data_IF_196177263003
#
_entry.id   IF_196177263003
#
_cell.length_a   1.000
_cell.length_b   1.000
_cell.length_c   1.000
_cell.angle_alpha   90.00
_cell.angle_beta   90.00
_cell.angle_gamma   90.00
#
_symmetry.space_group_name_H-M   'P 1'
#
loop_
_entity.id
_entity.type
_entity.pdbx_description
1 polymer ?
#
# COMPACT_ATOMS: atom_id res chain seq x y z
N UNK A 1 -4.86 37.73 -18.79
CA UNK A 1 -4.05 37.18 -18.91
C UNK A 1 -4.31 35.45 -18.65
N UNK A 2 -3.72 34.54 -18.88
CA UNK A 2 -4.04 33.07 -18.28
C UNK A 2 -2.96 32.82 -16.96
N UNK A 3 -3.40 32.48 -16.03
CA UNK A 3 -2.81 32.12 -14.85
C UNK A 3 -1.93 31.41 -14.83
N UNK A 4 -1.60 30.09 -15.82
CA UNK A 4 -0.49 29.27 -15.82
C UNK A 4 0.41 30.23 -16.02
N UNK A 5 0.18 30.63 -17.48
CA UNK A 5 1.27 31.92 -18.07
C UNK A 5 1.95 32.44 -17.09
N UNK A 6 1.26 33.42 -16.59
CA UNK A 6 1.70 34.03 -15.27
C UNK A 6 3.06 33.10 -14.22
N UNK A 7 2.22 32.20 -13.92
CA UNK A 7 2.88 31.29 -12.72
C UNK A 7 4.52 30.98 -13.49
N UNK A 8 4.64 30.73 -14.37
CA UNK A 8 5.14 30.18 -15.74
C UNK A 8 6.54 31.40 -15.76
N UNK A 9 6.28 32.61 -16.08
CA UNK A 9 6.69 33.61 -16.30
C UNK A 9 7.63 33.90 -14.75
N UNK A 10 6.70 34.06 -13.77
CA UNK A 10 7.30 33.67 -12.44
C UNK A 10 8.57 33.11 -12.13
N UNK A 11 7.88 31.50 -12.54
CA UNK A 11 9.05 30.43 -12.26
C UNK A 11 10.48 30.67 -13.14
N UNK A 12 10.11 31.16 -14.11
CA UNK A 12 11.94 31.71 -15.59
C UNK A 12 12.39 32.32 -14.63
N UNK A 13 12.05 33.47 -13.86
CA UNK A 13 12.63 34.20 -13.41
C UNK A 13 13.12 34.09 -11.81
N UNK A 14 12.71 32.62 -11.57
CA UNK A 14 12.97 32.65 -9.79
C UNK A 14 12.19 33.68 -9.09
N UNK A 15 11.08 34.21 -9.19
CA UNK A 15 10.41 34.91 -8.77
C UNK A 15 9.48 33.89 -7.63
N UNK A 16 9.49 32.67 -7.60
CA UNK A 16 8.26 32.21 -7.40
C UNK A 16 7.92 32.64 -5.53
N UNK A 17 9.17 33.13 -5.08
CA UNK A 17 8.23 34.01 -3.71
C UNK A 17 7.94 35.07 -3.27
N UNK A 18 7.49 35.85 -4.36
CA UNK A 18 6.78 36.63 -4.74
C UNK A 18 4.96 36.57 -4.98
N UNK A 19 5.22 35.24 -4.99
CA UNK A 19 3.65 34.74 -4.97
C UNK A 19 3.12 34.47 -3.53
N UNK A 20 2.00 35.02 -3.41
CA UNK A 20 1.21 35.08 -1.93
C UNK A 20 0.02 34.66 -1.91
N UNK A 21 -0.24 33.21 -1.00
CA UNK A 21 -1.53 33.15 -1.13
C UNK A 21 -2.39 34.39 0.15
N UNK A 22 -3.52 34.97 0.10
CA UNK A 22 -4.07 35.85 0.29
C UNK A 22 -5.97 35.27 0.84
N UNK A 23 -6.27 34.54 1.81
CA UNK A 23 -7.26 33.72 1.56
C UNK A 23 -8.00 33.06 0.40
N UNK A 24 -8.60 33.28 -0.34
CA UNK A 24 -9.06 32.56 -1.70
C UNK A 24 -8.76 32.77 -2.80
N UNK A 25 -7.67 34.13 -3.04
CA UNK A 25 -6.40 34.77 -3.69
C UNK A 25 -5.27 34.73 -3.58
N UNK A 26 -4.61 34.29 -5.21
CA UNK A 26 -3.43 34.36 -5.18
C UNK A 26 -2.70 35.60 -5.71
N UNK A 27 -1.81 36.01 -5.24
CA UNK A 27 -1.32 37.30 -5.36
C UNK A 27 0.04 37.35 -6.47
N UNK A 28 0.59 37.54 -7.27
CA UNK A 28 1.62 37.60 -8.16
C UNK A 28 2.43 39.27 -8.00
N UNK A 29 3.03 38.93 -6.83
CA UNK A 29 3.59 40.56 -6.71
C UNK A 29 2.22 41.62 -6.46
N UNK A 30 2.74 42.22 -7.01
CA UNK A 30 1.26 43.69 -7.64
C UNK A 30 1.10 43.73 -9.06
N UNK A 31 0.94 42.86 -9.64
CA UNK A 31 0.74 43.18 -10.84
C UNK A 31 -0.62 42.35 -10.92
N UNK A 32 -0.46 41.32 -10.49
CA UNK A 32 -1.22 40.09 -10.81
C UNK A 32 -2.56 39.43 -9.83
N UNK A 33 -3.62 39.15 -9.65
CA UNK A 33 -4.52 38.30 -8.22
C UNK A 33 -5.53 37.58 -9.38
N UNK A 34 -5.48 36.61 -8.72
CA UNK A 34 -6.06 35.44 -9.64
C UNK A 34 -6.85 34.43 -8.26
N UNK A 35 -8.06 34.01 -8.36
CA UNK A 35 -8.66 33.49 -7.02
C UNK A 35 -7.89 31.87 -7.24
N UNK A 36 -7.73 31.12 -6.15
CA UNK A 36 -7.20 30.14 -5.75
C UNK A 36 -7.61 28.50 -6.05
N UNK A 37 -8.74 29.16 -6.39
CA UNK A 37 -9.51 27.93 -6.90
C UNK A 37 -10.14 27.85 -8.64
N UNK A 38 -9.10 28.88 -9.32
CA UNK A 38 -9.67 29.15 -10.50
C UNK A 38 -9.16 27.57 -11.94
N UNK A 39 -9.77 27.13 -12.61
CA UNK A 39 -9.80 26.14 -12.89
C UNK A 39 -8.57 26.17 -14.22
N UNK A 40 -7.67 25.46 -13.78
CA UNK A 40 -6.14 25.50 -15.04
C UNK A 40 -6.62 24.57 -15.91
N UNK A 41 -5.75 24.75 -17.00
CA UNK A 41 -5.74 23.57 -18.25
C UNK A 41 -4.71 22.32 -18.00
N UNK A 42 -4.13 22.18 -16.95
CA UNK A 42 -4.11 21.35 -16.46
C UNK A 42 -4.78 20.08 -15.80
N UNK A 43 -4.96 19.10 -16.14
CA UNK A 43 -6.22 18.08 -15.50
C UNK A 43 -5.48 16.89 -14.85
N UNK A 44 -6.32 16.40 -13.93
CA UNK A 44 -5.42 15.07 -13.63
C UNK A 44 -5.59 14.00 -14.02
N UNK A 45 -4.90 13.01 -14.63
CA UNK A 45 -5.12 11.96 -15.30
C UNK A 45 -5.72 11.06 -14.40
N UNK A 46 -5.97 10.62 -13.34
CA UNK A 46 -7.11 9.76 -12.67
C UNK A 46 -8.03 10.36 -12.76
N UNK A 47 -8.96 11.66 -12.04
CA UNK A 47 -10.12 12.02 -11.97
C UNK A 47 -10.59 13.00 -13.40
N UNK A 48 -9.89 13.35 -13.97
CA UNK A 48 -10.49 14.10 -15.27
C UNK A 48 -10.67 15.49 -15.27
N UNK A 49 -10.22 15.83 -13.82
CA UNK A 49 -10.67 17.21 -13.47
C UNK A 49 -9.70 18.62 -13.36
N UNK A 50 -9.52 19.25 -13.85
CA UNK A 50 -8.78 20.60 -13.68
C UNK A 50 -7.90 20.62 -12.67
N UNK A 51 -7.59 20.81 -12.30
CA UNK A 51 -6.24 21.45 -11.05
C UNK A 51 -6.91 22.64 -11.01
N UNK A 52 -7.30 23.46 -9.42
CA UNK A 52 -6.54 24.85 -9.44
C UNK A 52 -5.39 25.73 -9.31
N UNK A 53 -5.80 27.08 -9.78
CA UNK A 53 -4.20 27.48 -9.78
C UNK A 53 -3.27 27.01 -8.22
N UNK A 54 -4.18 27.07 -7.15
CA UNK A 54 -3.26 27.27 -5.72
C UNK A 54 -2.85 26.01 -5.70
N UNK A 55 -3.17 24.74 -6.62
CA UNK A 55 -2.02 23.27 -6.82
C UNK A 55 -1.15 23.62 -7.55
N UNK A 56 -0.88 24.15 -8.50
CA UNK A 56 -0.11 24.86 -9.23
C UNK A 56 0.82 25.54 -8.78
N UNK A 57 0.50 26.44 -8.10
CA UNK A 57 1.14 27.30 -7.58
C UNK A 57 2.31 26.77 -6.12
N UNK A 58 1.80 26.16 -5.41
CA UNK A 58 1.80 25.24 -4.63
C UNK A 58 3.04 23.86 -4.87
N UNK A 59 3.07 23.53 -5.58
CA UNK A 59 3.63 22.61 -6.55
C UNK A 59 5.12 22.99 -7.16
N UNK A 60 4.62 23.97 -7.61
CA UNK A 60 6.10 25.03 -7.82
C UNK A 60 6.99 25.50 -7.09
N UNK A 61 6.25 26.39 -5.68
CA UNK A 61 7.01 26.56 -4.94
C UNK A 61 7.91 25.28 -4.23
N UNK A 62 7.18 23.93 -3.65
CA UNK A 62 7.11 23.35 -2.96
C UNK A 62 7.95 21.93 -4.23
N UNK A 63 8.82 22.44 -5.24
CA UNK A 63 9.29 21.27 -6.21
C UNK A 63 10.59 20.70 -5.34
N UNK A 64 11.02 21.18 -4.62
CA UNK A 64 12.42 20.59 -3.89
C UNK A 64 12.22 19.52 -3.03
N UNK A 65 10.99 19.34 -1.99
CA UNK A 65 9.95 18.38 -1.23
C UNK A 65 10.12 17.24 -1.99
N UNK A 66 10.59 16.02 -1.24
CA UNK A 66 9.72 14.68 -1.57
C UNK A 66 8.32 15.08 -1.63
N UNK A 67 7.86 13.94 -2.53
CA UNK A 67 6.65 13.85 -2.91
C UNK A 67 5.39 13.56 -1.97
N UNK A 68 5.81 12.99 -0.58
CA UNK A 68 5.45 12.52 0.09
C UNK A 68 4.46 13.59 1.76
N UNK A 69 6.00 14.44 1.33
CA UNK A 69 6.16 15.71 2.36
C UNK A 69 5.24 16.73 1.28
N UNK A 70 5.21 16.84 0.29
CA UNK A 70 4.83 17.82 -0.36
C UNK A 70 3.03 17.71 -0.17
N UNK A 71 3.08 16.05 0.08
CA UNK A 71 1.28 15.61 0.13
C UNK A 71 0.74 16.52 1.68
N UNK A 72 1.89 15.83 2.17
CA UNK A 72 1.42 16.41 3.54
C UNK A 72 1.47 17.84 3.77
N UNK A 73 1.94 18.90 3.43
CA UNK A 73 2.10 20.12 3.58
C UNK A 73 0.62 20.73 2.61
N UNK A 74 0.69 20.24 1.63
CA UNK A 74 -0.50 20.51 0.70
C UNK A 74 -1.85 20.06 1.79
N UNK A 75 -1.96 19.40 1.90
CA UNK A 75 -3.39 18.84 2.81
C UNK A 75 -3.67 19.67 4.37
N UNK A 76 -2.32 20.24 4.75
CA UNK A 76 -2.51 20.54 5.70
C UNK A 76 -2.65 22.86 5.90
N UNK A 77 -2.63 22.44 4.51
CA UNK A 77 -2.94 24.15 3.32
C UNK A 77 -3.95 24.07 3.50
N UNK A 78 -5.16 23.00 2.75
CA UNK A 78 -6.14 22.62 2.45
C UNK A 78 -5.99 22.76 0.76
N UNK A 79 -5.30 22.84 0.59
CA UNK A 79 -4.88 22.65 -0.78
C UNK A 79 -4.99 21.18 -1.54
N UNK A 80 -5.58 21.05 -2.67
CA UNK A 80 -5.49 19.91 -3.48
C UNK A 80 -4.25 19.24 -4.16
N UNK A 81 -3.52 18.34 -3.70
CA UNK A 81 -2.43 17.78 -4.09
C UNK A 81 -2.23 17.42 -5.58
N UNK A 82 -1.27 18.16 -5.85
CA UNK A 82 -1.00 17.43 -7.80
C UNK A 82 -0.63 15.93 -7.37
N UNK A 83 -1.10 15.39 -8.29
CA UNK A 83 -1.05 13.88 -8.17
C UNK A 83 0.59 13.04 -8.89
N UNK A 84 0.99 12.21 -8.18
CA UNK A 84 2.51 11.82 -8.47
C UNK A 84 2.45 12.00 -10.34
N UNK A 85 1.68 11.06 -10.91
CA UNK A 85 1.66 10.98 -12.19
C UNK A 85 2.10 12.21 -13.14
N UNK A 86 1.21 13.27 -12.42
CA UNK A 86 0.95 14.73 -13.09
C UNK A 86 2.09 15.98 -12.73
N UNK A 87 2.61 15.36 -11.83
CA UNK A 87 4.00 16.06 -10.92
C UNK A 87 4.85 16.21 -12.15
N UNK A 88 5.69 14.85 -12.77
CA UNK A 88 6.70 15.51 -14.22
C UNK A 88 6.37 16.53 -14.98
N UNK A 89 5.04 16.19 -15.57
CA UNK A 89 4.49 17.05 -16.58
C UNK A 89 4.33 18.62 -16.36
N UNK A 90 3.51 18.55 -15.29
CA UNK A 90 3.53 20.00 -14.71
C UNK A 90 4.88 20.73 -14.23
N UNK A 91 6.14 20.17 -13.86
CA UNK A 91 7.94 20.29 -13.41
C UNK A 91 7.82 21.12 -15.21
N UNK A 92 8.15 19.80 -16.14
CA UNK A 92 8.32 20.00 -17.58
C UNK A 92 7.56 21.42 -18.35
N UNK A 93 6.58 21.42 -17.87
CA UNK A 93 5.70 22.81 -18.30
C UNK A 93 6.58 24.20 -17.78
N UNK A 94 6.83 23.84 -16.72
CA UNK A 94 7.41 25.05 -15.65
C UNK A 94 8.77 25.39 -16.29
N UNK A 95 9.28 24.40 -16.63
CA UNK A 95 10.67 24.82 -17.19
C UNK A 95 10.73 24.61 -18.35
N UNK A 96 10.65 24.03 -19.78
CA UNK A 96 10.77 23.79 -20.98
C UNK A 96 9.50 24.71 -21.72
N UNK A 97 8.33 25.49 -21.12
CA UNK A 97 7.66 25.74 -21.64
C UNK A 97 6.55 25.17 -22.81
N UNK A 98 6.87 23.79 -22.99
CA UNK A 98 6.37 22.74 -23.83
C UNK A 98 4.82 22.80 -23.94
N UNK A 99 4.50 23.01 -25.42
CA UNK A 99 3.04 23.39 -25.66
C UNK A 99 3.08 21.86 -26.04
N UNK A 100 2.55 21.10 -24.83
CA UNK A 100 1.76 19.86 -25.21
C UNK A 100 0.84 19.80 -23.70
N UNK A 101 0.20 20.60 -23.83
CA UNK A 101 -1.03 20.08 -23.01
C UNK A 101 -1.56 19.32 -24.40
N UNK A 102 -2.70 18.49 -24.21
CA UNK A 102 -3.28 17.69 -25.09
C UNK A 102 -4.97 18.64 -25.42
N UNK A 103 -4.38 19.40 -26.29
CA UNK A 103 -5.56 20.71 -26.42
C UNK A 103 -7.24 19.84 -26.05
N UNK A 104 -7.15 20.42 -24.90
CA UNK A 104 -9.00 20.74 -24.88
C UNK A 104 -9.72 22.01 -25.30
N UNK A 105 -10.34 21.77 -26.68
CA UNK A 105 -11.08 22.13 -27.30
C UNK A 105 -11.13 23.74 -26.46
N UNK A 106 -11.18 24.76 -26.90
CA UNK A 106 -11.80 26.08 -26.32
C UNK A 106 -13.13 25.69 -26.71
N UNK A 107 -14.12 24.92 -26.00
CA UNK A 107 -15.36 24.98 -26.38
C UNK A 107 -16.31 26.62 -25.62
N UNK A 108 -15.94 27.45 -26.61
CA UNK A 108 -17.44 28.50 -26.46
C UNK A 108 -17.89 28.30 -27.83
N UNK A 109 -18.98 27.63 -28.48
CA UNK A 109 -19.74 28.44 -29.11
C UNK A 109 -21.13 29.47 -28.05
N UNK A 110 -20.91 30.55 -27.66
CA UNK A 110 -21.47 31.40 -27.60
C UNK A 110 -22.84 31.34 -27.94
N UNK A 111 -24.20 30.71 -26.99
CA UNK A 111 -25.57 31.20 -27.00
C UNK A 111 -25.72 31.52 -25.69
N UNK A 112 -25.87 33.09 -25.55
CA UNK A 112 -26.69 33.65 -24.34
C UNK A 112 -28.28 33.54 -24.61
N UNK A 113 -28.60 32.40 -24.02
CA UNK A 113 -30.13 32.46 -23.56
C UNK A 113 -29.85 33.07 -22.46
N UNK A 114 -30.84 34.29 -22.10
CA UNK A 114 -30.63 35.01 -20.66
C UNK A 114 -31.06 34.09 -19.75
N UNK A 115 -30.56 33.56 -19.02
CA UNK A 115 -31.31 33.34 -17.45
C UNK A 115 -31.50 34.19 -16.70
N UNK A 116 -32.90 34.61 -16.86
CA UNK A 116 -33.76 35.62 -16.50
C UNK A 116 -33.88 35.36 -14.53
N UNK A 117 -33.12 36.34 -13.91
CA UNK A 117 -33.45 35.98 -12.73
C UNK A 117 -34.84 35.45 -12.33
N UNK A 118 -34.76 34.39 -11.29
CA UNK A 118 -35.38 33.89 -10.75
C UNK A 118 -36.33 34.97 -9.88
N UNK A 119 -37.55 35.41 -9.86
CA UNK A 119 -38.28 36.33 -9.26
C UNK A 119 -38.09 35.34 -7.15
N UNK A 120 -38.31 36.85 -6.72
CA UNK A 120 -38.25 36.10 -5.38
C UNK A 120 -39.40 35.71 -4.99
N UNK A 121 -39.24 34.40 -4.29
CA UNK A 121 -39.79 33.61 -3.64
C UNK A 121 -41.46 34.17 -3.02
N UNK A 122 -42.59 34.42 -3.37
CA UNK A 122 -43.91 34.82 -2.35
C UNK A 122 -43.68 34.39 -0.73
N UNK A 123 -44.28 35.55 -0.17
CA UNK A 123 -44.51 35.55 1.16
C UNK A 123 -45.08 34.00 1.16
N UNK A 124 -44.94 33.23 2.74
CA UNK A 124 -45.62 32.19 2.75
C UNK A 124 -47.23 32.57 2.92
N UNK A 125 -47.89 31.64 3.12
CA UNK A 125 -49.05 31.63 2.88
C UNK A 125 -49.64 31.29 4.93
N UNK A 126 -50.08 31.88 5.35
CA UNK A 126 -50.71 32.30 6.76
C UNK A 126 -51.37 30.53 7.06
N UNK A 127 -50.97 30.18 8.20
CA UNK A 127 -51.09 29.21 9.23
C UNK A 127 -53.03 29.02 9.26
N UNK A 128 -53.42 28.51 7.93
CA UNK A 128 -54.82 27.74 8.14
C UNK A 128 -54.42 26.20 8.66
N UNK A 129 -54.49 25.35 9.48
CA UNK A 129 -55.16 24.11 9.30
C UNK A 129 -54.09 22.76 9.59
N UNK A 130 -53.50 22.25 10.46
CA UNK A 130 -52.79 21.08 10.57
C UNK A 130 -54.05 19.77 10.26
N UNK A 131 -54.03 19.71 8.70
CA UNK A 131 -54.73 18.26 8.20
C UNK A 131 -53.91 16.67 9.19
N UNK A 132 -54.10 15.97 10.00
CA UNK A 132 -53.36 15.14 10.19
C UNK A 132 -52.85 14.12 9.11
N UNK A 133 -53.79 14.06 7.93
CA UNK A 133 -54.19 12.82 6.95
C UNK A 133 -53.03 13.53 5.50
N UNK A 134 -52.61 14.62 5.73
CA UNK A 134 -51.91 15.00 4.61
C UNK A 134 -50.70 14.56 4.75
N UNK A 135 -50.04 15.05 6.21
CA UNK A 135 -48.56 14.35 6.59
C UNK A 135 -48.20 13.11 6.24
N UNK A 136 -49.40 12.22 6.42
CA UNK A 136 -49.70 10.63 6.37
C UNK A 136 -49.58 10.20 4.79
N UNK A 137 -50.18 11.05 3.77
CA UNK A 137 -49.98 10.96 1.88
C UNK A 137 -48.56 11.79 2.10
N UNK A 138 -47.97 12.08 2.48
CA UNK A 138 -46.53 12.89 1.80
C UNK A 138 -45.53 12.19 2.15
N UNK A 139 -45.75 11.46 3.38
CA UNK A 139 -44.73 10.48 3.88
C UNK A 139 -44.80 8.84 3.21
N UNK A 140 -46.13 9.30 3.04
CA UNK A 140 -46.16 7.50 2.35
C UNK A 140 -45.94 7.80 0.51
N UNK A 141 -45.67 8.75 -0.32
CA UNK A 141 -45.32 9.10 -1.17
C UNK A 141 -43.71 9.19 -0.95
N UNK A 142 -42.93 9.82 -0.14
CA UNK A 142 -41.73 9.55 -0.10
C UNK A 142 -41.34 8.20 0.22
N UNK A 143 -41.99 7.24 0.94
CA UNK A 143 -41.54 5.96 1.17
C UNK A 143 -41.82 4.89 0.19
N UNK A 144 -42.88 5.61 -0.82
CA UNK A 144 -42.83 4.91 -2.20
C UNK A 144 -41.92 5.10 -3.23
N UNK A 145 -40.84 6.53 -3.07
CA UNK A 145 -40.00 6.38 -3.90
C UNK A 145 -38.50 6.43 -3.13
N UNK A 146 -38.71 5.95 -2.15
CA UNK A 146 -37.23 5.44 -1.07
C UNK A 146 -36.93 4.39 -1.75
N UNK A 147 -35.89 3.80 -2.95
CA UNK A 147 -35.26 3.05 -2.67
C UNK A 147 -33.80 2.42 -1.49
N UNK A 148 -34.08 1.54 -0.68
CA UNK A 148 -33.01 1.55 0.55
C UNK A 148 -31.86 0.85 -0.18
N UNK A 149 -30.96 1.55 -0.32
CA UNK A 149 -29.58 0.31 -0.89
C UNK A 149 -28.76 -0.26 0.11
N UNK A 150 -29.31 -0.44 1.42
CA UNK A 150 -28.50 -1.20 2.52
C UNK A 150 -29.46 -0.87 4.13
N UNK A 151 -30.27 -2.38 4.79
CA UNK A 151 -30.67 -1.99 5.91
C UNK A 151 -29.53 -3.05 6.46
N UNK A 152 -29.62 -2.41 8.23
CA UNK A 152 -28.85 -2.63 8.93
C UNK A 152 -28.84 -4.30 9.29
N UNK A 153 -29.36 -5.26 8.64
CA UNK A 153 -29.28 -6.94 8.67
C UNK A 153 -28.85 -6.81 7.37
N UNK A 154 -28.47 -6.22 6.13
CA UNK A 154 -27.90 -6.18 5.17
C UNK A 154 -26.19 -6.07 5.66
N UNK A 155 -26.13 -5.15 5.98
CA UNK A 155 -24.78 -4.64 6.91
C UNK A 155 -24.00 -6.32 7.51
N UNK A 156 -25.02 -6.77 8.21
CA UNK A 156 -24.33 -8.05 8.48
C UNK A 156 -24.28 -9.56 7.82
N UNK A 157 -25.23 -9.51 6.84
CA UNK A 157 -25.16 -10.49 5.66
C UNK A 157 -23.85 -9.88 4.19
N UNK A 158 -22.99 -10.89 4.24
CA UNK A 158 -22.20 -10.93 3.41
C UNK A 158 -22.62 -11.73 2.10
N UNK A 159 -23.20 -11.13 1.41
CA UNK A 159 -24.26 -11.83 0.37
C UNK A 159 -22.97 -12.06 -0.66
N UNK A 160 -23.34 -13.72 -0.64
CA UNK A 160 -22.40 -14.36 -1.56
C UNK A 160 -21.28 -14.91 -1.37
N UNK A 161 -20.90 -14.96 -0.13
CA UNK A 161 -19.88 -15.85 0.75
C UNK A 161 -20.65 -16.40 2.21
N UNK A 162 -20.82 -18.04 2.26
CA UNK A 162 -21.20 -18.25 3.66
C UNK A 162 -19.65 -18.98 4.11
N UNK A 163 -19.69 -18.79 5.19
CA UNK A 163 -18.64 -19.50 6.20
C UNK A 163 -18.98 -20.57 6.54
N UNK A 164 -20.15 -20.95 6.80
CA UNK A 164 -20.61 -21.61 7.31
C UNK A 164 -20.73 -23.05 6.99
N UNK A 165 -20.58 -23.53 5.50
CA UNK A 165 -20.30 -24.69 5.07
C UNK A 165 -18.80 -24.95 5.13
N UNK A 166 -18.12 -23.76 5.18
CA UNK A 166 -16.33 -23.94 5.51
C UNK A 166 -15.95 -24.92 6.77
N UNK A 167 -16.86 -23.75 8.03
CA UNK A 167 -16.92 -23.92 9.61
C UNK A 167 -17.50 -25.84 10.13
N UNK A 168 -18.43 -26.15 9.74
CA UNK A 168 -19.03 -27.32 9.19
C UNK A 168 -17.88 -28.40 8.93
N UNK A 169 -17.08 -28.14 7.77
CA UNK A 169 -16.04 -29.06 7.14
C UNK A 169 -14.87 -28.76 8.41
N UNK A 170 -14.35 -27.84 8.73
CA UNK A 170 -13.31 -27.92 9.85
C UNK A 170 -13.27 -28.47 11.10
N UNK A 171 -14.82 -28.31 11.46
CA UNK A 171 -15.83 -28.78 12.75
C UNK A 171 -15.35 -30.85 12.26
N UNK A 172 -15.79 -31.12 11.38
CA UNK A 172 -15.92 -32.36 11.27
C UNK A 172 -14.56 -33.12 11.21
N UNK A 173 -13.78 -32.12 10.15
CA UNK A 173 -12.55 -32.63 10.26
C UNK A 173 -11.55 -32.52 11.51
N UNK A 174 -11.67 -31.77 12.64
CA UNK A 174 -11.31 -31.53 14.07
C UNK A 174 -11.64 -33.17 14.31
N UNK A 175 -13.14 -33.72 14.41
CA UNK A 175 -13.86 -34.33 14.97
C UNK A 175 -13.27 -35.77 14.34
N UNK A 176 -13.24 -36.15 13.18
CA UNK A 176 -12.23 -36.87 12.57
C UNK A 176 -10.72 -37.05 12.66
N UNK A 177 -10.49 -35.63 12.94
CA UNK A 177 -8.82 -36.19 13.51
C UNK A 177 -8.22 -36.23 15.38
N UNK A 178 -9.56 -36.32 15.83
CA UNK A 178 -9.47 -36.83 17.39
C UNK A 178 -9.98 -38.56 16.86
N UNK A 179 -10.67 -38.34 16.48
CA UNK A 179 -11.48 -40.52 16.47
C UNK A 179 -10.09 -41.04 15.88
N UNK A 180 -9.27 -40.22 14.43
CA UNK A 180 -8.42 -41.00 13.89
C UNK A 180 -7.01 -41.05 14.18
N UNK A 181 -7.06 -40.50 15.57
CA UNK A 181 -5.45 -40.00 16.51
C UNK A 181 -6.12 -41.31 17.44
N UNK A 182 -7.62 -42.11 17.57
CA UNK A 182 -7.30 -43.21 18.82
C UNK A 182 -7.13 -44.63 17.83
N UNK A 183 -7.02 -44.50 16.69
CA UNK A 183 -7.04 -45.78 15.49
C UNK A 183 -5.43 -46.11 14.85
N UNK A 184 -4.56 -46.70 15.26
CA UNK A 184 -3.36 -47.25 14.46
C UNK A 184 -4.47 -48.17 13.80
N UNK A 185 -3.58 -48.48 12.36
CA UNK A 185 -2.96 -49.41 12.07
C UNK A 185 -1.93 -49.52 10.71
N UNK A 186 -1.00 -50.02 10.76
CA UNK A 186 0.38 -50.62 10.03
C UNK A 186 -0.22 -50.41 8.03
N UNK A 187 0.74 -50.50 7.51
CA UNK A 187 1.58 -50.88 6.35
C UNK A 187 0.86 -51.31 4.70
N UNK A 188 1.29 -50.43 4.06
CA UNK A 188 1.26 -50.96 2.88
C UNK A 188 0.26 -50.99 1.53
N UNK A 189 0.45 -50.25 0.74
CA UNK A 189 0.18 -50.38 -0.88
C UNK A 189 -0.59 -49.32 -1.37
N UNK A 190 -0.09 -49.52 -2.65
CA UNK A 190 -0.41 -48.42 -4.11
C UNK A 190 -2.09 -48.34 -4.57
N UNK A 191 -2.51 -46.81 -4.86
CA UNK A 191 -2.72 -46.58 -6.13
C UNK A 191 -3.24 -45.51 -6.12
N UNK A 192 -2.91 -44.23 -6.70
CA UNK A 192 -3.69 -42.90 -7.64
C UNK A 192 -5.12 -43.40 -8.38
N UNK A 193 -5.90 -42.39 -8.03
CA UNK A 193 -5.98 -41.46 -9.48
C UNK A 193 -5.96 -39.84 -8.85
N UNK A 194 -5.34 -39.71 -9.52
CA UNK A 194 -5.01 -37.58 -10.23
C UNK A 194 -6.06 -36.90 -9.91
N UNK A 195 -5.92 -35.76 -8.79
CA UNK A 195 -5.41 -34.60 -9.64
C UNK A 195 -6.76 -34.10 -9.83
N UNK A 196 -7.48 -32.29 -9.22
CA UNK A 196 -6.89 -31.37 -9.03
C UNK A 196 -7.28 -30.36 -8.36
N UNK A 197 -7.05 -29.06 -8.03
CA UNK A 197 -7.57 -28.02 -7.27
C UNK A 197 -7.36 -27.75 -5.26
N UNK A 198 -6.67 -28.95 -4.82
CA UNK A 198 -6.31 -28.29 -3.61
C UNK A 198 -5.35 -28.26 -3.06
N UNK A 199 -4.36 -28.03 -3.77
CA UNK A 199 -2.81 -28.28 -3.25
C UNK A 199 -1.88 -26.57 -3.18
N UNK A 200 -2.71 -25.50 -3.13
CA UNK A 200 -2.35 -24.29 -2.78
C UNK A 200 -1.89 -23.56 -1.70
N UNK A 201 -2.02 -24.54 -0.70
CA UNK A 201 -1.90 -24.00 0.98
C UNK A 201 -1.10 -24.96 1.77
N UNK A 202 -0.66 -25.55 1.42
CA UNK A 202 -0.05 -26.57 1.88
C UNK A 202 1.40 -26.04 2.43
N UNK A 203 2.03 -25.95 3.08
CA UNK A 203 3.22 -25.47 3.39
C UNK A 203 4.46 -26.96 3.23
N UNK A 204 5.34 -26.53 2.39
CA UNK A 204 6.38 -27.69 2.42
C UNK A 204 6.67 -28.18 3.69
N UNK A 205 6.25 -30.15 3.82
CA UNK A 205 6.90 -30.17 5.05
C UNK A 205 8.51 -30.61 4.80
N UNK A 206 9.10 -29.71 6.22
CA UNK A 206 10.26 -30.13 6.33
C UNK A 206 10.36 -31.78 6.59
N UNK A 207 10.64 -32.64 5.17
CA UNK A 207 10.61 -33.75 5.52
C UNK A 207 11.91 -34.32 6.35
N UNK A 208 12.81 -33.91 6.25
CA UNK A 208 14.01 -33.80 6.75
C UNK A 208 14.57 -33.91 8.66
N UNK A 209 14.43 -34.31 9.60
CA UNK A 209 15.16 -34.37 10.79
C UNK A 209 16.08 -33.63 10.70
N UNK A 210 15.94 -32.46 11.40
CA UNK A 210 17.74 -31.94 11.63
C UNK A 210 17.77 -32.52 12.35
N UNK A 211 18.94 -33.26 11.71
CA UNK A 211 20.18 -34.14 12.39
C UNK A 211 21.44 -33.37 12.70
N UNK A 212 21.71 -33.87 13.89
CA UNK A 212 23.12 -33.36 14.36
C UNK A 212 23.82 -32.90 13.46
N UNK A 213 23.85 -30.99 13.71
CA UNK A 213 25.01 -30.75 12.82
C UNK A 213 23.99 -29.79 11.13
N UNK A 214 22.69 -29.91 11.56
CA UNK A 214 22.31 -29.54 9.94
C UNK A 214 21.87 -27.42 10.80
N UNK A 215 22.56 -26.83 10.59
CA UNK A 215 21.89 -25.14 11.19
C UNK A 215 21.31 -24.64 9.67
N UNK A 216 19.83 -24.44 9.72
CA UNK A 216 19.39 -23.59 8.93
C UNK A 216 19.91 -22.38 8.31
N UNK A 217 20.03 -22.40 6.84
CA UNK A 217 20.38 -20.55 6.69
C UNK A 217 19.06 -19.67 6.01
N UNK A 218 18.90 -18.66 6.66
CA UNK A 218 17.56 -17.64 6.30
C UNK A 218 18.97 -16.88 5.36
N UNK A 219 18.61 -16.24 4.12
CA UNK A 219 18.99 -14.97 3.52
C UNK A 219 18.25 -13.82 3.81
N UNK A 220 18.98 -12.92 3.97
CA UNK A 220 18.45 -11.52 4.34
C UNK A 220 18.92 -10.22 2.83
N UNK A 221 18.80 -9.24 2.47
CA UNK A 221 19.19 -8.58 1.61
C UNK A 221 20.33 -7.70 1.85
N UNK A 222 21.04 -7.32 1.55
CA UNK A 222 22.29 -6.54 1.65
C UNK A 222 21.86 -4.69 1.56
N UNK A 223 20.88 -5.06 0.74
CA UNK A 223 20.73 -3.17 0.63
C UNK A 223 20.21 -2.58 0.98
N UNK A 224 20.25 -1.57 1.20
CA UNK A 224 20.08 0.01 2.15
C UNK A 224 18.54 -0.05 2.07
N UNK A 225 17.06 0.01 1.16
CA UNK A 225 16.52 -0.09 0.78
C UNK A 225 15.09 -1.01 1.49
N UNK A 226 15.78 -2.15 2.29
CA UNK A 226 15.19 -2.83 2.85
C UNK A 226 14.90 -3.07 3.99
N UNK A 227 13.48 -3.09 4.32
CA UNK A 227 13.06 -3.13 5.79
C UNK A 227 14.23 -3.72 6.78
N UNK A 228 14.26 -4.98 6.35
CA UNK A 228 15.05 -6.17 7.19
C UNK A 228 16.44 -6.70 6.36
N UNK A 229 17.62 -6.41 7.32
CA UNK A 229 18.73 -6.35 6.74
C UNK A 229 19.14 -7.27 8.22
N UNK A 230 20.47 -7.78 7.60
CA UNK A 230 21.60 -8.21 8.63
C UNK A 230 21.70 -8.14 10.06
N UNK A 231 21.71 -6.53 9.92
CA UNK A 231 21.94 -5.34 11.44
C UNK A 231 20.87 -5.59 12.45
N UNK A 232 19.35 -5.69 11.89
CA UNK A 232 18.20 -5.55 12.81
C UNK A 232 17.36 -7.10 12.52
N UNK A 233 17.51 -8.14 11.60
CA UNK A 233 16.80 -9.16 11.75
C UNK A 233 16.84 -9.75 12.76
N UNK A 234 17.81 -10.05 13.82
CA UNK A 234 17.77 -10.42 15.07
C UNK A 234 16.81 -10.29 16.56
N UNK A 235 16.23 -8.61 16.13
CA UNK A 235 15.60 -8.09 16.97
C UNK A 235 13.90 -8.25 16.67
N UNK A 236 14.44 -8.49 15.48
CA UNK A 236 12.65 -8.74 14.65
C UNK A 236 12.32 -10.30 14.70
N UNK A 237 13.11 -11.23 14.66
CA UNK A 237 12.79 -12.46 14.35
C UNK A 237 12.76 -13.34 16.20
N UNK A 238 13.79 -13.06 16.94
CA UNK A 238 13.62 -12.72 18.74
C UNK A 238 12.95 -12.36 19.44
N UNK A 239 12.70 -11.17 19.26
CA UNK A 239 12.23 -10.26 20.19
C UNK A 239 11.09 -9.85 19.68
N UNK A 240 10.56 -9.69 18.47
CA UNK A 240 9.64 -9.32 17.71
C UNK A 240 9.36 -8.14 17.59
N UNK A 241 10.41 -7.53 17.37
CA UNK A 241 10.64 -5.65 17.60
C UNK A 241 11.48 -5.33 16.19
N UNK A 242 10.48 -4.51 15.41
CA UNK A 242 11.31 -3.58 14.50
C UNK A 242 12.06 -2.36 14.93
N UNK A 243 12.82 -2.34 14.75
CA UNK A 243 13.98 -1.39 14.93
C UNK A 243 14.90 -0.75 12.98
N UNK A 244 14.47 0.28 12.92
CA UNK A 244 15.43 0.30 11.62
C UNK A 244 16.68 0.45 11.23
N UNK A 245 17.06 -0.13 10.06
CA UNK A 245 18.63 -0.85 10.32
C UNK A 245 19.62 0.55 10.16
N UNK A 246 18.82 1.73 9.77
CA UNK A 246 20.42 2.68 10.02
C UNK A 246 20.35 3.09 11.28
N UNK A 247 19.62 2.61 12.10
CA UNK A 247 19.58 3.23 13.69
C UNK A 247 20.20 2.06 14.11
N UNK A 248 20.55 0.85 13.99
CA UNK A 248 21.14 -0.27 13.97
C UNK A 248 22.67 0.24 13.58
N UNK A 249 22.84 0.37 12.02
CA UNK A 249 24.36 1.06 11.87
C UNK A 249 24.71 2.08 12.78
N UNK A 250 24.08 2.89 13.21
CA UNK A 250 24.39 3.66 13.77
C UNK A 250 24.89 3.97 14.67
N UNK A 251 24.20 2.78 15.75
CA UNK A 251 24.47 2.26 16.84
C UNK A 251 26.01 1.32 16.88
N UNK A 252 26.37 0.78 16.06
CA UNK A 252 27.43 0.22 15.30
C UNK A 252 28.24 0.64 14.87
N UNK A 253 28.22 1.73 14.95
CA UNK A 253 29.51 3.04 14.31
C UNK A 253 30.96 2.44 15.03
N UNK A 254 31.71 1.91 14.15
CA UNK A 254 33.48 1.73 14.23
C UNK A 254 33.16 0.01 14.51
N UNK A 255 32.45 -0.85 14.77
CA UNK A 255 32.74 -2.02 14.65
C UNK A 255 32.03 -2.89 13.07
N UNK A 256 33.18 -3.76 12.60
CA UNK A 256 32.73 -4.35 11.02
C UNK A 256 31.62 -4.73 10.92
N UNK A 257 31.03 -4.57 10.32
CA UNK A 257 29.48 -5.35 9.52
C UNK A 257 29.55 -7.36 9.70
N UNK A 258 28.47 -7.43 10.46
CA UNK A 258 28.43 -8.33 10.70
C UNK A 258 28.61 -9.53 9.37
N UNK A 259 29.41 -10.69 9.36
CA UNK A 259 29.30 -11.60 8.08
C UNK A 259 28.00 -12.58 8.42
N UNK A 260 27.59 -13.03 9.44
CA UNK A 260 26.92 -13.84 10.11
C UNK A 260 26.00 -13.58 11.56
N UNK A 261 24.94 -13.53 11.20
CA UNK A 261 24.33 -14.07 12.83
C UNK A 261 23.38 -14.78 13.05
N UNK A 262 23.75 -15.61 13.99
CA UNK A 262 23.33 -16.69 14.68
C UNK A 262 21.73 -15.98 15.24
N UNK A 263 20.61 -16.92 15.62
CA UNK A 263 19.30 -16.78 16.04
C UNK A 263 19.28 -17.84 16.70
N UNK A 264 18.84 -18.36 17.86
CA UNK A 264 17.96 -19.19 18.27
C UNK A 264 16.33 -19.39 18.55
N UNK A 265 15.84 -19.97 18.22
CA UNK A 265 14.31 -20.42 18.44
C UNK A 265 14.07 -21.30 19.14
N UNK A 266 13.83 -21.01 20.26
CA UNK A 266 13.53 -21.76 21.64
C UNK A 266 12.02 -22.81 21.30
N UNK A 267 11.00 -22.14 20.66
CA UNK A 267 9.87 -23.00 20.21
C UNK A 267 9.95 -23.26 18.65
N UNK A 268 10.43 -24.35 18.02
CA UNK A 268 10.00 -25.19 16.79
C UNK A 268 9.01 -25.61 16.45
N UNK A 269 7.91 -25.95 15.91
CA UNK A 269 7.35 -26.71 15.66
C UNK A 269 7.87 -28.27 15.22
N UNK A 270 7.57 -29.15 15.81
CA UNK A 270 8.44 -30.17 15.16
C UNK A 270 9.80 -30.54 15.76
N UNK A 271 10.60 -29.69 15.98
CA UNK A 271 11.85 -29.74 16.74
C UNK A 271 11.56 -30.46 18.43
N UNK A 272 13.06 -31.52 18.82
CA UNK A 272 12.27 -31.59 20.20
C UNK A 272 13.43 -30.37 21.20
N UNK A 273 13.24 -29.64 20.76
CA UNK A 273 14.75 -28.54 21.32
C UNK A 273 14.39 -27.20 21.02
N UNK A 274 15.36 -26.01 21.04
CA UNK A 274 16.07 -24.50 20.41
C UNK A 274 16.76 -25.02 19.21
N UNK A 275 16.35 -24.53 18.08
CA UNK A 275 16.72 -24.52 17.27
C UNK A 275 17.37 -23.05 16.81
N UNK A 276 19.11 -23.74 16.01
CA UNK A 276 19.78 -22.24 16.10
C UNK A 276 19.32 -22.36 14.10
N UNK A 277 19.59 -20.79 13.80
CA UNK A 277 19.75 -20.38 12.40
C UNK A 277 20.63 -19.58 12.17
N UNK A 278 21.07 -19.59 11.28
CA UNK A 278 22.46 -18.83 10.39
C UNK A 278 21.42 -17.73 9.63
N UNK A 279 21.76 -16.27 9.73
CA UNK A 279 21.45 -15.22 8.62
C UNK A 279 22.56 -14.60 8.13
N UNK A 280 22.49 -15.08 6.76
CA UNK A 280 23.26 -14.45 5.94
C UNK A 280 22.98 -13.33 4.82
N UNK A 281 23.72 -11.97 4.60
CA UNK A 281 23.71 -10.79 3.64
C UNK A 281 24.47 -11.56 2.23
N UNK A 282 25.21 -11.75 1.84
CA UNK A 282 26.18 -12.40 0.65
C UNK A 282 25.82 -13.14 0.40
N UNK A 283 24.75 -13.78 -0.78
CA UNK A 283 24.89 -15.09 -1.80
C UNK A 283 25.73 -15.79 -2.10
N UNK A 284 27.09 -14.54 -2.65
CA UNK A 284 28.08 -15.09 -3.30
C UNK A 284 29.47 -15.89 -2.40
N UNK A 285 29.12 -15.67 -1.11
CA UNK A 285 29.71 -16.55 -0.19
C UNK A 285 29.64 -17.67 0.21
N UNK A 286 27.96 -18.11 -0.32
CA UNK A 286 27.86 -19.78 0.29
C UNK A 286 28.19 -20.85 -0.96
N UNK A 287 28.71 -21.90 -0.16
CA UNK A 287 28.67 -22.66 -0.83
C UNK A 287 28.15 -24.02 -1.16
N UNK A 288 27.79 -24.95 -2.72
CA UNK A 288 26.86 -25.74 -2.52
C UNK A 288 26.15 -26.10 -1.36
N UNK A 289 27.00 -26.76 -0.68
CA UNK A 289 26.63 -27.08 0.24
C UNK A 289 25.83 -26.36 1.32
N UNK A 290 25.86 -25.10 1.51
CA UNK A 290 25.34 -24.23 1.91
C UNK A 290 23.90 -23.61 1.81
N UNK A 291 23.79 -23.51 -0.11
CA UNK A 291 22.30 -23.69 -0.33
C UNK A 291 21.43 -24.59 -0.17
N UNK A 292 21.98 -26.03 -0.01
CA UNK A 292 21.19 -26.81 0.64
C UNK A 292 20.39 -26.66 1.68
N UNK A 293 21.15 -26.04 2.75
CA UNK A 293 20.72 -25.35 3.82
C UNK A 293 19.75 -23.97 4.28
N UNK A 294 19.76 -24.09 2.97
CA UNK A 294 18.55 -22.29 2.85
C UNK A 294 17.34 -22.67 2.86
N UNK A 295 16.90 -22.30 3.74
CA UNK A 295 15.40 -22.48 4.38
C UNK A 295 14.43 -21.10 4.08
N UNK A 296 14.63 -20.33 4.06
CA UNK A 296 14.31 -19.02 3.95
C UNK A 296 14.98 -17.89 3.21
N UNK A 297 14.52 -16.81 2.96
CA UNK A 297 14.92 -15.56 2.32
C UNK A 297 13.88 -14.19 2.04
N UNK A 298 14.22 -13.43 2.60
CA UNK A 298 13.72 -12.11 2.76
C UNK A 298 14.06 -11.33 1.62
N UNK A 299 12.83 -10.95 0.44
CA UNK A 299 12.95 -10.42 -0.78
C UNK A 299 13.19 -9.32 -0.76
N UNK A 300 13.80 -8.56 -1.88
CA UNK A 300 13.91 -7.19 -2.03
C UNK A 300 12.17 -6.83 -2.72
N UNK A 301 11.75 -7.70 -3.94
CA UNK A 301 11.28 -7.49 -4.75
C UNK A 301 11.18 -7.38 -6.24
N UNK A 302 13.26 -7.37 -6.58
CA UNK A 302 13.31 -6.86 -7.88
C UNK A 302 14.15 -8.31 -8.19
N UNK A 303 13.68 -9.25 -8.72
CA UNK A 303 13.88 -10.26 -9.98
C UNK A 303 15.64 -10.20 -9.93
N UNK A 304 16.30 -9.40 -9.83
CA UNK A 304 17.97 -9.38 -10.38
C UNK A 304 18.64 -9.44 -8.96
N UNK A 305 17.41 -9.53 -7.84
CA UNK A 305 18.29 -10.23 -6.32
C UNK A 305 18.37 -11.48 -6.68
N UNK A 306 17.88 -12.17 -7.32
CA UNK A 306 18.60 -13.80 -7.53
C UNK A 306 19.29 -13.79 -8.97
N UNK A 307 19.77 -12.67 -9.36
CA UNK A 307 20.89 -12.82 -10.08
C UNK A 307 22.34 -13.76 -9.52
N UNK A 308 22.72 -14.82 -10.79
CA UNK A 308 23.85 -15.73 -10.08
C UNK A 308 23.57 -16.44 -8.83
N UNK A 309 22.30 -17.11 -8.48
CA UNK A 309 22.18 -18.15 -7.37
C UNK A 309 21.87 -19.56 -7.89
N UNK A 310 22.23 -20.44 -7.48
CA UNK A 310 22.09 -21.78 -8.39
C UNK A 310 20.55 -22.00 -8.65
N UNK A 311 19.86 -21.33 -8.56
CA UNK A 311 18.36 -21.93 -9.15
C UNK A 311 17.69 -21.06 -10.47
N UNK A 312 17.04 -22.04 -11.38
CA UNK A 312 16.31 -21.39 -12.95
C UNK A 312 15.55 -20.22 -12.25
N UNK A 313 15.29 -19.97 -11.32
CA UNK A 313 14.60 -18.39 -11.09
C UNK A 313 13.68 -18.52 -10.04
N UNK A 314 12.94 -17.47 -9.84
CA UNK A 314 12.29 -17.60 -8.70
C UNK A 314 11.01 -18.32 -8.25
N UNK A 315 10.75 -19.01 -9.60
CA UNK A 315 9.42 -20.22 -9.15
C UNK A 315 10.45 -21.45 -8.63
N UNK A 316 11.51 -21.43 -9.16
CA UNK A 316 12.01 -22.50 -8.94
C UNK A 316 12.90 -22.58 -7.34
N UNK A 317 13.19 -21.24 -6.57
CA UNK A 317 13.87 -20.51 -5.39
C UNK A 317 12.39 -21.25 -4.59
N UNK A 318 11.10 -20.57 -4.66
CA UNK A 318 10.18 -20.41 -4.00
C UNK A 318 8.93 -21.35 -3.65
N UNK A 319 9.60 -22.52 -4.53
CA UNK A 319 9.24 -23.98 -4.55
C UNK A 319 9.76 -24.94 -3.32
N UNK A 320 11.58 -24.36 -3.46
CA UNK A 320 12.20 -25.15 -2.17
C UNK A 320 12.65 -24.38 -0.95
N UNK A 321 12.39 -22.81 -1.04
CA UNK A 321 12.85 -22.10 0.02
C UNK A 321 11.58 -20.86 0.20
N UNK A 322 11.31 -20.99 1.57
CA UNK A 322 10.27 -19.62 2.30
C UNK A 322 10.98 -18.32 1.85
N UNK A 323 9.97 -17.76 1.07
CA UNK A 323 10.14 -16.56 0.59
C UNK A 323 9.25 -15.55 1.51
N UNK A 324 9.81 -14.61 2.03
CA UNK A 324 9.55 -13.12 2.69
C UNK A 324 9.67 -11.96 2.37
N UNK A 325 8.27 -11.15 2.14
CA UNK A 325 8.76 -10.05 1.94
C UNK A 325 7.97 -8.90 2.83
N UNK A 326 8.70 -8.35 3.21
CA UNK A 326 8.26 -7.36 4.33
C UNK A 326 7.95 -5.76 3.60
N UNK A 327 6.81 -5.39 3.55
CA UNK A 327 6.76 -3.74 3.67
C UNK A 327 6.17 -3.16 5.34
N UNK A 328 5.90 -1.51 4.71
CA UNK A 328 5.08 -0.79 5.82
C UNK A 328 3.68 -1.26 5.56
N UNK A 329 2.65 -1.03 6.36
CA UNK A 329 1.16 -1.20 6.03
C UNK A 329 0.53 0.16 5.56
N UNK A 330 1.48 1.05 5.24
CA UNK A 330 0.97 2.29 4.92
C UNK A 330 1.84 2.36 3.07
N UNK A 331 2.47 1.78 2.93
CA UNK A 331 3.27 1.54 1.71
C UNK A 331 2.49 1.00 1.02
N UNK A 332 2.33 2.01 -0.48
CA UNK A 332 1.52 1.77 -1.67
C UNK A 332 1.44 0.46 -1.94
N UNK A 333 -0.15 -0.14 -2.67
CA UNK A 333 -0.13 -1.52 -2.83
C UNK A 333 0.45 -1.70 -3.87
N UNK A 334 1.22 -0.64 -4.80
CA UNK A 334 2.09 -0.73 -6.22
C UNK A 334 3.52 -1.56 -5.42
N UNK A 335 4.01 -1.17 -4.22
CA UNK A 335 5.30 -1.83 -3.59
C UNK A 335 5.19 -3.29 -3.48
N UNK A 336 3.90 -3.98 -3.32
CA UNK A 336 3.74 -5.36 -3.09
C UNK A 336 3.46 -5.77 -5.14
N UNK A 337 3.30 -5.14 -5.98
CA UNK A 337 2.79 -5.85 -7.08
C UNK A 337 3.47 -6.49 -7.95
N UNK A 338 4.80 -6.68 -8.16
CA UNK A 338 5.67 -7.62 -8.63
C UNK A 338 5.96 -9.18 -7.92
N UNK A 339 6.01 -9.00 -6.48
CA UNK A 339 5.70 -9.86 -5.44
C UNK A 339 4.84 -10.33 -5.04
N UNK A 340 3.50 -10.32 -5.47
CA UNK A 340 2.41 -10.57 -5.33
C UNK A 340 2.05 -11.84 -6.67
N UNK A 341 3.04 -11.72 -7.63
CA UNK A 341 3.34 -13.31 -8.37
C UNK A 341 4.24 -13.93 -8.00
N UNK A 342 5.09 -14.07 -6.91
CA UNK A 342 5.30 -15.02 -6.61
C UNK A 342 5.31 -15.53 -5.26
N UNK A 343 5.51 -16.85 -5.02
CA UNK A 343 4.99 -17.42 -3.87
C UNK A 343 5.92 -16.97 -2.32
N UNK A 344 5.39 -15.84 -2.27
CA UNK A 344 6.13 -15.30 -1.07
C UNK A 344 5.11 -14.78 -0.02
N UNK A 345 5.55 -15.37 1.35
CA UNK A 345 4.91 -14.45 2.37
C UNK A 345 4.56 -13.03 2.65
N UNK A 346 4.19 -12.22 2.53
CA UNK A 346 4.15 -10.62 2.92
C UNK A 346 3.42 -10.55 4.29
N UNK A 347 4.57 -9.89 4.64
CA UNK A 347 4.71 -9.34 6.17
C UNK A 347 4.58 -7.57 6.21
N UNK A 348 3.44 -7.20 6.45
CA UNK A 348 3.09 -5.45 6.96
C UNK A 348 3.43 -5.34 8.25
N UNK A 349 4.12 -4.29 8.61
CA UNK A 349 4.60 -3.97 9.69
C UNK A 349 4.03 -2.46 10.29
N UNK A 350 3.71 -2.35 10.69
CA UNK A 350 2.83 -0.99 11.34
C UNK A 350 4.29 -0.14 11.89
N UNK A 351 4.33 1.10 10.65
CA UNK A 351 5.42 2.36 11.20
C UNK A 351 5.30 2.50 12.56
N UNK A 352 3.71 2.63 13.51
CA UNK A 352 4.13 2.91 14.65
C UNK A 352 3.99 2.14 15.32
N UNK A 353 5.69 2.58 16.14
CA UNK A 353 6.17 1.93 17.18
C UNK A 353 4.92 1.97 18.45
N UNK A 354 4.23 1.22 18.76
CA UNK A 354 3.84 1.27 19.84
C UNK A 354 4.80 0.13 20.66
N UNK A 355 5.57 0.70 21.44
CA UNK A 355 5.83 0.59 22.76
C UNK A 355 4.85 0.05 23.81
N UNK A 356 4.25 -1.28 23.37
CA UNK A 356 3.59 -1.66 25.07
C UNK A 356 4.48 -2.50 25.55
N UNK A 357 5.48 -1.88 26.59
CA UNK A 357 5.76 -1.83 27.59
C UNK A 357 4.65 -2.55 28.70
N UNK A 358 4.74 -4.26 28.54
CA UNK A 358 4.16 -5.04 29.74
C UNK A 358 4.54 -4.80 31.19
N UNK A 359 4.12 -3.51 31.86
CA UNK A 359 4.36 -3.45 33.23
C UNK A 359 3.59 -4.34 34.04
#
# INVERSE_FOLDING_TARGET
MDPLAVLRDYAARGDLDKIIFNGDDVLFGDDYTFPANVPTAFTSKQSGRPYPLSAAVFLAQHNDLKHTDFLQAARLRRIPPVSLPDRKTFLDFLHFGDSSLPSAEPLLPSSFAQDAHPPPPPPPPEEEGEDPDADEASTAHVRALERPLKDRNAVLDARGRDFLAIYHAALRREEDRLRNKDAVPSATGRHEPSATAAAALANPKLDKSLGDGFVPIILVPSASQTLITIYNVKDFLEDFVFVPSDEKMRAMKGSPKPECVTLQKKHVRGAGGPVAFEVRDKPASLKADDWARVVAVFVLGKEWQFKDWPFKGHVDIFNKVIGFFVRFEDDSVDSAKVVKQWNVKIISVSGRNFSYSFG
#
